data_IF_654253656603
#
_entry.id   IF_654253656603
#
_cell.length_a   1.000
_cell.length_b   1.000
_cell.length_c   1.000
_cell.angle_alpha   90.00
_cell.angle_beta   90.00
_cell.angle_gamma   90.00
#
_symmetry.space_group_name_H-M   'P 1'
#
loop_
_entity.id
_entity.type
_entity.pdbx_description
1 polymer ?
#
# COMPACT_ATOMS: atom_id res chain seq x y z
N UNK A 1 -11.88 -23.40 -2.89
CA UNK A 1 -10.69 -22.85 -2.06
C UNK A 1 -11.11 -21.72 -1.47
N UNK A 2 -10.50 -20.95 -0.26
CA UNK A 2 -11.10 -19.75 0.02
C UNK A 2 -10.34 -18.77 -0.15
N UNK A 3 -11.20 -17.44 -0.52
CA UNK A 3 -10.59 -16.29 -0.99
C UNK A 3 -10.05 -15.78 0.30
N UNK A 4 -8.41 -15.54 0.37
CA UNK A 4 -7.35 -14.92 1.36
C UNK A 4 -7.35 -13.40 0.65
N UNK A 5 -7.71 -13.00 -0.47
CA UNK A 5 -6.85 -11.68 -1.11
C UNK A 5 -7.58 -10.52 -0.27
N UNK A 6 -8.44 -10.54 0.44
CA UNK A 6 -9.04 -9.04 1.26
C UNK A 6 -8.51 -8.58 2.00
N UNK A 7 -7.15 -8.64 2.81
CA UNK A 7 -5.98 -7.36 3.76
C UNK A 7 -4.91 -7.78 3.16
N UNK A 8 -4.36 -8.91 3.12
CA UNK A 8 -2.97 -8.86 3.00
C UNK A 8 -2.06 -7.98 1.93
N UNK A 9 -2.88 -7.54 0.62
CA UNK A 9 -2.14 -6.85 -0.58
C UNK A 9 -2.14 -5.66 -0.25
N UNK A 10 -2.23 -4.99 0.93
CA UNK A 10 -2.55 -3.91 1.58
C UNK A 10 -1.20 -3.58 2.20
N UNK A 11 -0.63 -4.80 2.92
CA UNK A 11 0.86 -4.73 3.63
C UNK A 11 1.82 -4.88 2.42
N UNK A 12 1.72 -5.33 1.73
CA UNK A 12 2.51 -6.21 0.44
C UNK A 12 3.38 -4.59 -0.05
N UNK A 13 2.69 -3.88 -0.31
CA UNK A 13 3.32 -2.36 -0.55
C UNK A 13 3.95 -1.64 0.21
N UNK A 14 3.77 -1.72 1.72
CA UNK A 14 4.26 -1.29 2.91
C UNK A 14 5.76 -1.85 2.94
N UNK A 15 5.89 -2.82 2.39
CA UNK A 15 7.05 -3.68 3.05
C UNK A 15 8.45 -3.31 2.57
N UNK A 16 8.31 -2.89 1.07
CA UNK A 16 9.32 -2.29 -0.22
C UNK A 16 10.16 -1.45 0.56
N UNK A 17 9.10 -0.05 1.01
CA UNK A 17 9.42 1.36 0.42
C UNK A 17 10.39 1.66 2.13
N UNK A 18 10.43 0.65 3.43
CA UNK A 18 10.40 1.27 4.50
C UNK A 18 12.21 1.02 5.16
N UNK A 19 12.68 0.16 3.85
CA UNK A 19 14.25 0.18 4.60
C UNK A 19 15.59 1.09 4.79
N UNK A 20 15.80 1.25 5.59
CA UNK A 20 17.19 1.97 5.57
C UNK A 20 16.79 3.87 5.74
N UNK A 21 17.38 4.38 7.05
CA UNK A 21 17.23 5.68 7.17
C UNK A 21 18.25 6.09 8.53
N UNK A 22 19.10 6.81 8.56
CA UNK A 22 20.06 7.20 9.96
C UNK A 22 20.26 8.43 9.43
N UNK A 23 20.35 9.20 10.26
CA UNK A 23 21.15 10.55 10.97
C UNK A 23 21.24 12.11 9.74
N UNK A 24 21.28 12.82 10.96
CA UNK A 24 21.94 14.58 10.18
C UNK A 24 21.45 15.36 9.22
N UNK A 25 19.80 15.79 9.98
CA UNK A 25 18.88 16.82 8.99
C UNK A 25 18.91 17.24 7.65
N UNK A 26 20.46 17.77 7.52
CA UNK A 26 20.21 18.37 6.12
C UNK A 26 21.19 17.38 5.32
N UNK A 27 22.28 16.54 5.73
CA UNK A 27 22.47 15.31 5.26
C UNK A 27 21.46 14.38 5.13
N UNK A 28 20.61 14.02 6.12
CA UNK A 28 19.63 13.08 6.06
C UNK A 28 18.70 13.09 4.76
N UNK A 29 18.37 14.36 4.30
CA UNK A 29 17.53 14.35 2.94
C UNK A 29 18.27 14.15 1.51
N UNK A 30 19.36 13.91 1.79
CA UNK A 30 20.14 13.88 0.15
C UNK A 30 20.70 12.19 0.83
N UNK A 31 20.39 11.89 1.88
CA UNK A 31 20.77 10.05 2.07
C UNK A 31 19.61 9.59 2.20
N UNK A 32 18.26 10.07 2.31
CA UNK A 32 16.93 9.79 2.15
C UNK A 32 16.81 9.63 0.80
N UNK A 33 17.11 10.43 -0.22
CA UNK A 33 17.05 10.73 -2.02
C UNK A 33 17.50 9.56 -2.39
N UNK A 34 18.97 9.20 -1.78
CA UNK A 34 19.99 8.41 -2.08
C UNK A 34 19.66 7.08 -1.92
N UNK A 35 18.49 6.47 -0.45
CA UNK A 35 18.10 5.36 -0.36
C UNK A 35 17.15 5.43 -1.17
N UNK A 36 16.37 6.16 -1.35
CA UNK A 36 15.12 6.34 -2.15
C UNK A 36 15.44 6.14 -3.92
N UNK A 37 16.18 6.48 -4.26
CA UNK A 37 16.89 6.02 -5.72
C UNK A 37 17.24 4.33 -5.33
N UNK A 38 18.39 3.66 -4.51
CA UNK A 38 18.51 3.28 -4.45
C UNK A 38 17.65 1.69 -4.65
N UNK A 39 16.02 1.39 -3.54
CA UNK A 39 15.57 0.75 -3.46
C UNK A 39 14.31 1.02 -4.53
N UNK A 40 14.14 1.91 -5.15
CA UNK A 40 13.85 1.99 -6.69
C UNK A 40 13.84 1.57 -7.90
N UNK A 41 15.47 1.53 -8.17
CA UNK A 41 16.83 0.54 -8.61
C UNK A 41 16.58 -0.83 -8.63
N UNK A 42 16.63 -0.94 -6.78
CA UNK A 42 15.86 -2.40 -6.71
C UNK A 42 14.53 -2.97 -6.99
N UNK A 43 13.73 -2.16 -6.64
CA UNK A 43 12.18 -2.84 -7.58
C UNK A 43 12.12 -2.52 -8.86
N UNK A 44 13.10 -2.03 -9.47
CA UNK A 44 13.09 -2.55 -11.42
C UNK A 44 13.93 -3.00 -11.71
N UNK A 45 14.93 -3.97 -10.71
CA UNK A 45 15.37 -5.58 -11.14
C UNK A 45 14.24 -6.23 -10.52
N UNK A 46 13.77 -6.21 -9.36
CA UNK A 46 12.47 -7.19 -8.73
C UNK A 46 11.03 -7.05 -9.99
N UNK A 47 10.91 -6.57 -10.76
CA UNK A 47 9.40 -6.60 -12.11
C UNK A 47 9.01 -5.89 -11.86
N UNK A 48 8.82 -4.55 -11.05
CA UNK A 48 8.28 -3.32 -10.75
C UNK A 48 9.19 -2.93 -12.38
N UNK A 49 7.73 -1.53 -12.43
CA UNK A 49 8.65 -0.28 -13.41
C UNK A 49 8.13 1.14 -12.09
N UNK A 50 9.29 2.01 -12.52
CA UNK A 50 8.93 3.12 -11.99
C UNK A 50 8.75 3.98 -12.86
N UNK A 51 7.72 5.13 -12.98
CA UNK A 51 7.53 5.67 -13.88
C UNK A 51 7.06 7.26 -13.35
N UNK A 52 7.14 8.28 -14.28
CA UNK A 52 6.09 9.51 -13.66
C UNK A 52 7.05 10.32 -12.67
N UNK A 53 8.56 10.30 -12.63
CA UNK A 53 9.05 10.65 -11.33
C UNK A 53 9.75 12.17 -11.11
N UNK A 54 9.21 12.94 -10.21
CA UNK A 54 9.34 14.37 -9.93
C UNK A 54 10.07 14.39 -8.70
N UNK A 55 11.00 14.91 -8.93
CA UNK A 55 11.77 15.56 -7.42
C UNK A 55 11.74 17.34 -7.47
N UNK A 56 12.04 17.04 -6.56
CA UNK A 56 11.86 18.69 -6.00
C UNK A 56 13.18 18.42 -4.01
N UNK A 57 12.80 19.79 -3.70
CA UNK A 57 14.00 19.82 -2.79
C UNK A 57 13.19 19.18 -1.43
N UNK A 58 12.30 18.80 -0.67
CA UNK A 58 11.61 18.38 -0.10
C UNK A 58 10.40 17.42 0.00
N UNK A 59 10.36 16.74 -1.72
CA UNK A 59 9.65 16.09 -2.12
C UNK A 59 9.60 15.14 -3.59
N UNK A 60 8.93 14.39 -3.24
CA UNK A 60 9.32 13.65 -4.65
C UNK A 60 8.03 13.08 -5.19
N UNK A 61 7.78 12.89 -5.91
CA UNK A 61 6.42 11.88 -6.55
C UNK A 61 6.96 10.82 -7.91
N UNK A 62 6.51 9.56 -7.95
CA UNK A 62 6.79 8.72 -8.91
C UNK A 62 5.49 7.46 -8.78
N UNK A 63 5.83 7.02 -10.16
CA UNK A 63 4.54 5.65 -10.23
C UNK A 63 5.03 4.78 -10.52
N UNK A 64 4.41 3.54 -9.28
CA UNK A 64 5.08 2.32 -9.37
C UNK A 64 4.26 1.35 -10.12
N UNK A 65 5.00 0.39 -11.31
CA UNK A 65 3.80 -0.25 -11.40
C UNK A 65 3.98 -1.76 -11.65
N UNK A 66 3.47 -2.66 -11.42
CA UNK A 66 3.36 -3.95 -11.29
C UNK A 66 3.19 -4.94 -13.11
N UNK A 67 4.43 -5.47 -13.51
CA UNK A 67 4.65 -5.93 -14.61
C UNK A 67 5.04 -7.22 -14.81
N UNK A 68 6.18 -7.23 -14.02
CA UNK A 68 6.73 -8.62 -14.53
C UNK A 68 6.33 -9.75 -12.80
N UNK A 69 5.10 -10.49 -13.08
CA UNK A 69 4.59 -11.37 -12.24
C UNK A 69 5.40 -12.40 -10.99
N UNK A 70 6.27 -12.70 -12.51
CA UNK A 70 6.95 -13.80 -11.48
C UNK A 70 8.25 -13.55 -10.66
N UNK A 71 8.49 -11.84 -10.92
CA UNK A 71 9.68 -11.45 -9.93
C UNK A 71 8.89 -11.20 -9.28
N UNK A 72 7.93 -10.35 -9.07
CA UNK A 72 7.39 -9.97 -7.76
C UNK A 72 6.78 -10.78 -6.94
N UNK A 73 6.51 -12.12 -7.50
CA UNK A 73 5.86 -13.22 -6.24
C UNK A 73 7.31 -13.67 -5.36
N UNK A 74 8.56 -13.68 -6.59
CA UNK A 74 10.07 -13.98 -5.70
C UNK A 74 10.61 -13.60 -4.81
N UNK A 75 10.19 -11.95 -5.26
CA UNK A 75 10.98 -10.73 -3.96
C UNK A 75 10.02 -10.55 -3.30
N UNK A 76 8.40 -10.73 -3.15
CA UNK A 76 7.78 -10.44 -1.67
C UNK A 76 7.92 -12.14 -1.04
N UNK A 77 8.18 -13.16 -1.97
CA UNK A 77 8.40 -14.61 -0.93
C UNK A 77 9.68 -14.44 -0.03
N UNK A 78 10.69 -13.71 -0.63
CA UNK A 78 11.81 -13.12 0.70
C UNK A 78 11.54 -12.56 1.38
N UNK A 79 10.70 -11.31 0.81
CA UNK A 79 10.22 -10.43 2.28
C UNK A 79 9.29 -10.78 2.91
N UNK A 80 9.58 -12.33 2.87
CA UNK A 80 8.09 -13.14 4.00
C UNK A 80 6.99 -13.35 3.99
N UNK A 81 6.39 -12.55 2.89
CA UNK A 81 4.85 -12.58 1.81
C UNK A 81 4.54 -14.03 1.46
N UNK A 82 3.71 -14.59 1.64
CA UNK A 82 2.95 -15.53 1.05
C UNK A 82 1.91 -15.00 -0.35
N UNK A 83 3.27 -15.44 -1.81
CA UNK A 83 2.62 -14.93 -2.63
C UNK A 83 3.37 -15.85 -3.63
N UNK A 84 2.40 -16.93 -4.66
CA UNK A 84 2.63 -17.17 -5.50
C UNK A 84 2.99 -16.60 -7.06
N UNK A 85 2.87 -16.97 -8.29
CA UNK A 85 3.12 -16.42 -9.49
C UNK A 85 1.68 -16.06 -10.29
N UNK A 86 0.24 -16.84 -9.70
CA UNK A 86 -0.76 -16.45 -10.07
C UNK A 86 -1.32 -15.69 -9.08
N UNK A 87 -1.07 -15.74 -7.82
CA UNK A 87 -1.66 -14.62 -6.67
C UNK A 87 -0.99 -13.05 -7.44
N UNK A 88 0.54 -12.89 -7.66
CA UNK A 88 1.31 -11.61 -8.27
C UNK A 88 0.79 -11.65 -9.86
N UNK A 89 0.01 -12.23 -10.64
CA UNK A 89 -0.55 -12.31 -12.18
C UNK A 89 -2.08 -11.12 -11.68
N UNK A 90 -2.52 -11.14 -10.50
CA UNK A 90 -4.23 -10.63 -10.04
C UNK A 90 -3.23 -9.27 -9.87
N UNK A 91 -2.15 -9.56 -9.57
CA UNK A 91 -1.82 -7.57 -9.48
C UNK A 91 -1.22 -6.83 -10.64
N UNK A 92 -1.23 -8.00 -12.05
CA UNK A 92 -0.85 -7.30 -13.44
C UNK A 92 -0.96 -5.95 -13.40
N UNK A 93 -0.66 -4.67 -14.15
CA UNK A 93 -1.21 -3.63 -14.18
C UNK A 93 -1.82 -3.04 -13.11
N UNK A 94 -1.49 -3.01 -11.78
CA UNK A 94 -1.68 -2.10 -10.95
C UNK A 94 -0.99 -1.18 -10.83
N UNK A 95 -1.20 -0.19 -10.90
CA UNK A 95 -0.51 1.38 -10.77
C UNK A 95 -0.77 2.15 -9.77
N UNK A 96 0.83 2.54 -8.39
CA UNK A 96 0.22 2.72 -7.76
C UNK A 96 1.28 4.63 -7.88
N UNK A 97 0.53 5.43 -7.06
CA UNK A 97 1.07 6.55 -6.96
C UNK A 97 1.68 6.40 -5.64
N UNK A 98 2.85 7.47 -5.57
CA UNK A 98 3.86 7.55 -4.25
C UNK A 98 4.45 9.40 -4.31
N UNK A 99 3.81 9.76 -3.21
CA UNK A 99 4.09 11.44 -3.02
C UNK A 99 5.16 11.11 -1.78
N UNK A 100 6.55 10.84 -1.71
CA UNK A 100 7.51 11.08 -0.75
C UNK A 100 7.47 12.70 0.01
N UNK A 101 7.38 13.05 1.21
CA UNK A 101 8.07 14.24 1.57
C UNK A 101 9.05 14.23 2.70
N UNK A 102 9.76 14.60 2.60
CA UNK A 102 10.80 14.79 3.35
C UNK A 102 11.07 15.63 4.79
N UNK A 103 11.50 15.44 5.74
CA UNK A 103 11.43 16.07 7.37
C UNK A 103 9.93 16.87 7.31
N UNK A 104 8.89 16.55 7.17
CA UNK A 104 7.41 17.07 6.86
C UNK A 104 7.15 17.41 8.32
N UNK A 105 6.81 17.02 9.52
CA UNK A 105 6.79 17.05 10.56
C UNK A 105 7.91 17.24 11.72
N UNK A 106 7.53 17.36 13.19
CA UNK A 106 8.45 17.21 14.01
C UNK A 106 8.33 16.02 14.23
N UNK A 107 7.79 15.05 14.07
CA UNK A 107 8.64 13.50 14.61
C UNK A 107 9.38 12.77 13.03
N UNK A 108 8.96 13.00 11.53
CA UNK A 108 9.00 12.54 10.53
C UNK A 108 10.42 12.46 10.22
N UNK A 109 11.39 11.45 9.61
CA UNK A 109 11.87 11.99 8.73
C UNK A 109 12.06 11.89 7.51
N UNK A 110 10.91 10.92 6.92
CA UNK A 110 10.32 10.82 5.94
C UNK A 110 9.15 10.50 5.61
N UNK A 111 7.87 11.04 4.88
CA UNK A 111 6.52 9.80 5.08
C UNK A 111 6.28 10.23 3.05
N UNK A 112 5.26 8.65 3.22
CA UNK A 112 5.21 8.20 1.78
C UNK A 112 3.43 8.32 2.21
N UNK A 113 2.77 9.06 0.97
CA UNK A 113 1.13 9.04 0.36
C UNK A 113 1.47 8.11 -0.43
N UNK A 114 0.51 6.80 -0.37
CA UNK A 114 0.53 6.10 -1.17
C UNK A 114 -0.87 5.56 -1.82
N UNK A 115 -1.26 5.70 -2.85
CA UNK A 115 -2.64 6.00 -3.81
C UNK A 115 -2.72 4.76 -4.95
N UNK A 116 -3.91 4.05 -5.41
CA UNK A 116 -3.85 3.35 -6.37
C UNK A 116 -4.19 4.50 -7.70
N UNK A 117 -3.55 4.74 -8.80
CA UNK A 117 -3.91 5.50 -9.79
C UNK A 117 -4.59 4.55 -10.70
N UNK A 118 -4.51 3.20 -10.63
CA UNK A 118 -5.16 2.04 -11.98
C UNK A 118 -5.22 0.69 -10.86
N UNK A 119 -6.24 0.14 -10.93
CA UNK A 119 -6.58 -1.52 -10.63
C UNK A 119 -5.71 -2.01 -11.58
N UNK A 120 -5.62 -3.54 -11.11
CA UNK A 120 -5.18 -4.64 -12.31
C UNK A 120 -5.86 -4.91 -12.85
N UNK A 121 -5.31 -5.37 -13.93
CA UNK A 121 -6.09 -5.37 -15.55
C UNK A 121 -7.18 -6.87 -15.17
N UNK A 122 -6.84 -7.61 -14.27
CA UNK A 122 -7.79 -8.56 -14.36
C UNK A 122 -9.15 -7.96 -13.51
N UNK A 123 -9.27 -7.15 -12.90
CA UNK A 123 -10.40 -6.02 -11.94
C UNK A 123 -10.88 -5.67 -12.93
N UNK A 124 -10.28 -4.45 -13.77
CA UNK A 124 -10.74 -3.73 -15.16
C UNK A 124 -10.93 -4.01 -15.84
N UNK A 125 -10.93 -5.48 -16.49
CA UNK A 125 -11.50 -6.35 -17.70
C UNK A 125 -13.11 -6.97 -17.12
N UNK A 126 -13.24 -7.29 -15.51
CA UNK A 126 -14.20 -7.95 -15.31
C UNK A 126 -15.62 -6.45 -15.33
N UNK A 127 -14.78 -5.40 -14.67
CA UNK A 127 -15.69 -4.19 -14.57
C UNK A 127 -16.68 -3.31 -15.63
N UNK A 128 -15.48 -3.98 -16.61
CA UNK A 128 -15.97 -2.89 -18.27
C UNK A 128 -17.17 -3.52 -18.73
N UNK A 129 -18.01 -4.78 -18.24
CA UNK A 129 -19.15 -5.13 -18.87
C UNK A 129 -20.04 -4.64 -18.32
N UNK A 130 -20.99 -4.29 -19.38
CA UNK A 130 -22.33 -3.00 -18.81
C UNK A 130 -22.69 -2.95 -18.04
N UNK A 131 -23.42 -4.35 -17.42
CA UNK A 131 -23.81 -4.24 -16.26
C UNK A 131 -22.87 -3.29 -14.91
N UNK A 132 -22.04 -3.78 -14.90
CA UNK A 132 -20.97 -2.82 -13.43
C UNK A 132 -20.72 -1.62 -14.56
N UNK A 133 -20.66 -0.96 -15.37
CA UNK A 133 -20.39 -0.18 -15.81
C UNK A 133 -20.57 1.55 -14.89
N UNK A 134 -21.52 1.35 -14.29
CA UNK A 134 -21.85 2.41 -12.97
C UNK A 134 -20.45 2.07 -12.03
N UNK A 135 -20.34 1.06 -11.16
CA UNK A 135 -20.14 0.92 -10.34
C UNK A 135 -18.33 0.86 -10.79
N UNK A 136 -17.85 0.90 -12.26
CA UNK A 136 -16.39 0.81 -12.54
C UNK A 136 -16.50 2.58 -12.54
N UNK A 137 -17.32 3.47 -13.17
CA UNK A 137 -17.32 4.84 -12.75
C UNK A 137 -17.45 5.26 -12.08
N UNK A 138 -17.65 4.99 -10.56
CA UNK A 138 -17.45 5.29 -9.79
C UNK A 138 -16.30 5.07 -8.67
N UNK A 139 -15.58 3.63 -9.32
CA UNK A 139 -14.04 3.68 -8.83
C UNK A 139 -12.97 4.21 -9.48
N UNK A 140 -13.25 4.61 -10.49
CA UNK A 140 -12.35 5.61 -11.37
C UNK A 140 -12.41 6.72 -10.51
N UNK A 141 -13.59 7.36 -10.32
CA UNK A 141 -13.49 8.47 -9.41
C UNK A 141 -13.02 8.60 -7.72
N UNK A 142 -13.91 7.44 -7.44
CA UNK A 142 -12.46 7.11 -6.06
C UNK A 142 -11.05 7.11 -6.10
N UNK A 143 -10.75 6.45 -7.74
CA UNK A 143 -9.22 6.61 -7.53
C UNK A 143 -8.42 8.34 -7.83
N UNK A 144 -9.38 8.92 -8.50
CA UNK A 144 -8.72 10.28 -8.97
C UNK A 144 -9.22 11.18 -7.92
N UNK A 145 -10.14 10.44 -6.67
CA UNK A 145 -9.97 11.50 -5.30
C UNK A 145 -8.70 11.31 -4.46
N UNK A 146 -8.07 10.08 -4.78
CA UNK A 146 -7.51 9.32 -3.75
C UNK A 146 -7.98 8.29 -2.56
N UNK A 147 -8.99 8.19 -2.79
CA UNK A 147 -10.03 7.80 -1.93
C UNK A 147 -9.59 6.40 -1.01
N UNK A 148 -8.29 5.44 -2.04
CA UNK A 148 -7.56 4.36 -1.22
C UNK A 148 -6.34 5.05 -0.37
N UNK A 149 -6.34 6.42 -0.09
CA UNK A 149 -4.58 6.52 0.07
C UNK A 149 -4.42 5.96 1.52
N UNK A 150 -3.18 5.64 1.38
CA UNK A 150 -2.44 5.47 2.90
C UNK A 150 -1.29 6.00 3.33
N UNK A 151 -1.02 6.29 4.32
CA UNK A 151 -0.33 7.56 4.94
C UNK A 151 0.84 6.56 5.26
N UNK A 152 2.39 7.25 5.64
CA UNK A 152 3.01 6.06 6.10
C UNK A 152 4.59 7.22 6.80
N UNK A 153 4.33 7.41 7.89
CA UNK A 153 5.64 8.34 8.69
C UNK A 153 6.74 7.45 9.41
N UNK A 154 7.78 7.93 8.65
CA UNK A 154 9.22 6.71 9.64
C UNK A 154 9.62 8.19 10.61
N UNK A 155 9.39 7.61 11.42
CA UNK A 155 10.83 8.75 12.46
C UNK A 155 12.49 9.26 12.22
N UNK A 156 12.02 10.29 12.71
CA UNK A 156 13.93 10.93 12.85
C UNK A 156 14.97 9.81 13.25
N UNK A 157 14.72 8.76 14.18
CA UNK A 157 15.36 8.06 14.10
C UNK A 157 15.79 6.32 13.21
N UNK A 158 14.71 6.33 12.74
CA UNK A 158 14.54 5.47 11.55
C UNK A 158 14.59 4.08 11.94
N UNK A 159 14.37 4.12 13.45
CA UNK A 159 13.73 3.07 14.32
C UNK A 159 11.89 2.84 14.26
N UNK A 160 11.14 3.16 13.89
CA UNK A 160 9.94 3.18 13.99
C UNK A 160 8.71 3.87 12.50
N UNK A 161 8.01 3.44 12.82
CA UNK A 161 7.11 3.92 12.17
C UNK A 161 5.68 4.08 12.20
N UNK A 162 4.76 4.89 11.99
CA UNK A 162 3.34 5.19 12.36
C UNK A 162 2.65 5.36 11.25
N UNK A 163 1.19 5.01 10.75
CA UNK A 163 0.43 5.11 9.43
C UNK A 163 -1.00 5.00 9.76
N UNK A 164 -1.72 5.46 8.39
CA UNK A 164 -3.28 5.09 8.73
C UNK A 164 -3.65 5.11 7.34
N UNK A 165 -4.89 4.38 6.59
CA UNK A 165 -5.35 4.84 5.54
C UNK A 165 -6.50 5.63 5.88
N UNK A 166 -7.81 5.92 4.95
CA UNK A 166 -8.30 7.05 4.52
C UNK A 166 -9.46 6.03 5.09
N UNK A 167 -10.49 6.88 5.85
CA UNK A 167 -11.50 6.11 6.38
C UNK A 167 -12.76 6.36 4.50
N UNK A 168 -13.16 5.15 4.19
CA UNK A 168 -14.42 5.13 3.20
C UNK A 168 -15.13 5.28 3.94
N UNK A 169 -16.47 5.59 3.09
CA UNK A 169 -18.07 5.33 3.11
C UNK A 169 -18.66 5.85 2.20
N UNK A 170 -18.61 4.68 1.45
CA UNK A 170 -19.32 4.90 -0.17
C UNK A 170 -19.60 3.41 -0.84
N UNK A 171 -21.00 3.70 -1.12
CA UNK A 171 -21.86 3.18 -2.25
C UNK A 171 -21.75 2.72 -3.17
N UNK A 172 -21.55 1.70 -3.70
CA UNK A 172 -21.07 1.35 -5.18
C UNK A 172 -22.39 1.15 -6.12
N UNK A 173 -22.82 1.55 -7.16
CA UNK A 173 -24.14 1.78 -7.45
C UNK A 173 -23.75 0.66 -8.93
N UNK A 174 -24.77 -0.75 -8.85
CA UNK A 174 -24.28 -1.64 -9.81
C UNK A 174 -26.03 -2.15 -10.29
N UNK A 175 -26.38 -3.56 -10.70
CA UNK A 175 -27.06 -4.11 -10.55
C UNK A 175 -27.72 -4.46 -8.74
N UNK A 176 -27.24 -4.48 -8.48
CA UNK A 176 -27.08 -4.27 -6.59
C UNK A 176 -26.39 -3.17 -6.06
N UNK A 177 -27.07 -2.87 -5.09
CA UNK A 177 -25.73 -1.41 -4.31
C UNK A 177 -24.56 -2.29 -3.24
N UNK A 178 -23.58 -1.72 -3.49
CA UNK A 178 -22.63 -2.34 -2.36
C UNK A 178 -21.81 -1.35 -1.51
N UNK A 179 -22.64 -1.51 -0.17
CA UNK A 179 -22.25 -0.05 0.81
C UNK A 179 -20.57 -0.87 1.52
N UNK A 180 -19.70 -0.07 1.53
CA UNK A 180 -18.38 -0.36 1.89
C UNK A 180 -17.61 0.69 2.95
N UNK A 181 -17.66 0.38 3.99
CA UNK A 181 -17.38 1.16 4.74
C UNK A 181 -16.14 0.77 5.88
N UNK A 182 -14.89 1.74 5.71
CA UNK A 182 -13.91 1.34 6.71
C UNK A 182 -13.47 2.64 7.42
N UNK A 183 -13.28 1.82 8.78
CA UNK A 183 -12.63 3.51 9.55
C UNK A 183 -11.95 3.28 10.83
N UNK A 184 -11.17 4.10 10.78
CA UNK A 184 -9.51 4.32 11.50
C UNK A 184 -8.71 2.99 11.65
N UNK A 185 -8.28 3.11 10.35
CA UNK A 185 -7.10 2.07 10.09
C UNK A 185 -6.24 2.48 10.21
N UNK A 186 -5.34 2.20 11.68
CA UNK A 186 -4.22 2.73 12.23
C UNK A 186 -3.25 1.77 11.75
N UNK A 187 -1.77 2.13 11.57
CA UNK A 187 -0.73 1.23 11.65
C UNK A 187 0.41 1.83 12.57
N UNK A 188 1.51 1.31 13.00
CA UNK A 188 2.63 1.53 13.77
C UNK A 188 3.49 0.41 13.94
N UNK A 189 4.86 0.31 13.93
CA UNK A 189 5.70 -0.72 13.92
C UNK A 189 7.10 -0.43 14.72
N UNK A 190 8.25 -1.34 14.84
CA UNK A 190 9.79 -1.12 15.25
C UNK A 190 10.37 -1.38 13.97
N UNK A 191 11.62 -0.71 13.29
CA UNK A 191 12.24 -1.16 12.57
C UNK A 191 13.87 -1.28 13.42
N UNK A 192 14.61 -2.72 13.05
CA UNK A 192 15.93 -3.21 12.80
C UNK A 192 16.27 -3.95 12.09
N UNK A 193 18.00 -3.01 12.41
CA UNK A 193 18.84 -3.53 11.08
C UNK A 193 17.98 -3.35 9.85
N UNK A 194 17.56 -2.71 9.47
CA UNK A 194 16.34 -1.65 8.17
C UNK A 194 15.83 -2.50 7.79
N UNK A 195 15.26 -3.72 8.84
CA UNK A 195 14.34 -4.85 8.88
C UNK A 195 12.56 -4.05 10.01
N UNK A 196 12.07 -4.28 9.40
CA UNK A 196 10.67 -4.13 9.94
C UNK A 196 10.02 -5.24 11.00
N UNK A 197 9.85 -4.75 12.12
CA UNK A 197 11.12 -5.97 13.10
C UNK A 197 9.62 -6.56 13.66
N UNK A 198 8.34 -5.06 14.22
CA UNK A 198 7.08 -5.18 14.42
C UNK A 198 6.03 -4.67 13.53
N UNK A 199 4.62 -5.05 13.57
CA UNK A 199 3.86 -4.32 12.69
C UNK A 199 2.29 -4.74 13.87
N UNK A 200 1.93 -3.45 14.64
CA UNK A 200 0.38 -3.35 15.04
C UNK A 200 -0.42 -2.79 13.87
N UNK A 201 -1.52 -3.25 14.39
CA UNK A 201 -2.37 -2.79 13.51
C UNK A 201 -3.97 -2.59 14.12
N UNK A 202 -4.63 -1.06 14.31
CA UNK A 202 -6.36 -0.92 14.69
C UNK A 202 -6.79 -1.13 13.72
N UNK A 203 -8.28 -1.17 13.66
CA UNK A 203 -9.36 -1.25 12.82
C UNK A 203 -10.66 -0.73 13.59
N UNK A 204 -11.18 -0.13 13.65
CA UNK A 204 -12.40 0.47 14.38
C UNK A 204 -13.95 -0.28 13.87
N UNK A 205 -14.11 -0.17 12.23
CA UNK A 205 -14.82 -0.86 11.83
C UNK A 205 -14.42 -1.32 10.40
N UNK A 206 -14.56 -2.11 9.95
CA UNK A 206 -15.08 -2.72 8.44
C UNK A 206 -16.30 -3.21 8.18
N UNK A 207 -16.82 -2.66 7.58
CA UNK A 207 -18.24 -3.31 6.65
C UNK A 207 -18.39 -3.46 5.16
N UNK A 208 -18.62 -4.39 4.51
CA UNK A 208 -19.30 -4.46 3.15
C UNK A 208 -20.71 -5.22 3.39
N UNK A 209 -21.96 -4.69 2.58
CA UNK A 209 -23.04 -4.86 2.53
C UNK A 209 -24.04 -4.99 1.40
N UNK A 210 -24.23 -6.03 0.84
CA UNK A 210 -25.23 -6.18 -0.61
C UNK A 210 -26.95 -6.42 0.67
N UNK A 211 -27.65 -5.31 -0.13
CA UNK A 211 -28.86 -5.48 0.63
C UNK A 211 -29.85 -6.92 0.51
N UNK A 212 -29.98 -7.09 1.50
CA UNK A 212 -31.16 -8.47 1.18
C UNK A 212 -30.39 -9.89 1.10
N UNK A 213 -28.41 -9.57 0.57
CA UNK A 213 -27.73 -10.83 0.58
C UNK A 213 -26.62 -10.93 1.48
N UNK A 214 -26.03 -10.25 1.57
CA UNK A 214 -24.70 -9.96 2.69
C UNK A 214 -24.67 -8.95 3.45
N UNK A 215 -23.67 -9.13 4.98
CA UNK A 215 -23.66 -8.55 5.95
C UNK A 215 -22.64 -9.51 6.55
N UNK A 216 -21.30 -8.47 5.89
CA UNK A 216 -19.41 -8.83 6.55
C UNK A 216 -19.27 -7.57 7.37
N UNK A 217 -19.79 -7.61 8.68
CA UNK A 217 -19.02 -6.79 9.38
C UNK A 217 -17.60 -7.11 10.33
N UNK A 218 -16.86 -6.69 10.65
CA UNK A 218 -15.40 -6.55 11.84
C UNK A 218 -15.07 -5.20 12.58
N UNK A 219 -15.41 -4.92 13.60
CA UNK A 219 -14.90 -4.42 14.57
C UNK A 219 -14.20 -4.75 15.92
N UNK A 220 -13.44 -3.31 16.06
CA UNK A 220 -12.21 -3.18 16.65
C UNK A 220 -11.44 -4.26 16.45
N UNK A 221 -11.05 -4.63 15.33
CA UNK A 221 -10.27 -5.41 15.08
C UNK A 221 -8.67 -4.68 14.90
N UNK A 222 -7.45 -5.93 16.35
CA UNK A 222 -6.57 -5.53 16.45
C UNK A 222 -5.80 -6.54 16.02
N UNK A 223 -4.61 -6.01 15.74
CA UNK A 223 -3.55 -7.33 15.01
C UNK A 223 -2.13 -6.56 15.58
N UNK A 224 -1.02 -7.56 16.23
CA UNK A 224 0.70 -7.56 16.65
C UNK A 224 1.07 -8.45 16.01
N UNK A 225 1.80 -8.45 15.07
CA UNK A 225 2.94 -9.37 14.47
C UNK A 225 4.80 -8.85 14.92
N UNK A 226 5.40 -9.80 14.76
CA UNK A 226 6.33 -10.01 15.44
C UNK A 226 7.50 -10.60 14.88
N UNK A 227 8.56 -10.03 14.04
CA UNK A 227 9.23 -11.25 13.27
C UNK A 227 10.21 -11.46 14.11
N UNK A 228 10.29 -12.88 14.15
CA UNK A 228 11.13 -13.66 15.39
C UNK A 228 12.12 -14.26 15.20
N UNK A 229 12.44 -14.57 14.08
CA UNK A 229 13.35 -15.33 12.64
C UNK A 229 14.16 -14.56 11.36
N UNK A 230 14.35 -15.69 11.10
CA UNK A 230 15.39 -14.90 9.68
C UNK A 230 14.10 -14.94 8.75
N UNK A 231 14.44 -13.89 7.68
CA UNK A 231 13.60 -14.11 6.84
C UNK A 231 14.53 -14.69 5.50
N UNK A 232 14.18 -15.39 4.34
CA UNK A 232 14.37 -16.29 3.55
C UNK A 232 14.95 -15.30 2.40
#
# INVERSE_FOLDING_TARGET
MGKKLGLAVIGVVVVGLIYYITAGSSQLTEQMKAQVNTELSSLQTEGFSVKGREIAETKEHFIITFDEPQKIAHFLTRQGVQMNVNDAALLKGLEVGVDVAYLDDTYSAVSFDMYPLALPTAITTSLKEEKDKKAFTQIEKMLKKKTFLMHIAVNKLGNGFKGYMNDIDETLEGEKNVDIKMKGLTFSGDIKNNIIHSVKQDLKLLTMQVPQEMLVSFENLKSDYAITGKTL
#
